data_IF_819362227881
#
_entry.id   IF_819362227881
#
_cell.length_a   1.000
_cell.length_b   1.000
_cell.length_c   1.000
_cell.angle_alpha   90.00
_cell.angle_beta   90.00
_cell.angle_gamma   90.00
#
_symmetry.space_group_name_H-M   'P 1'
#
loop_
_entity.id
_entity.type
_entity.pdbx_description
1 polymer ?
#
# COMPACT_ATOMS: atom_id res chain seq x y z
N UNK A 1 -10.46 16.33 -41.78
CA UNK A 1 -11.11 14.90 -41.65
C UNK A 1 -10.17 14.29 -40.54
N UNK A 2 -8.38 14.28 -40.65
CA UNK A 2 -7.60 14.12 -39.26
C UNK A 2 -7.80 15.03 -38.41
N UNK A 3 -8.38 16.33 -38.30
CA UNK A 3 -8.80 17.28 -36.95
C UNK A 3 -9.81 16.50 -36.19
N UNK A 4 -10.65 15.68 -36.86
CA UNK A 4 -11.98 15.44 -36.64
C UNK A 4 -12.26 14.11 -35.86
N UNK A 5 -11.09 13.38 -36.53
CA UNK A 5 -11.19 11.93 -36.06
C UNK A 5 -10.07 11.77 -34.61
N UNK A 6 -9.21 13.44 -34.64
CA UNK A 6 -8.27 13.48 -33.14
C UNK A 6 -9.28 13.87 -32.36
N UNK A 7 -10.09 15.03 -32.94
CA UNK A 7 -10.97 15.09 -31.80
C UNK A 7 -12.26 14.40 -31.28
N UNK A 8 -12.82 13.22 -32.20
CA UNK A 8 -13.78 12.22 -31.39
C UNK A 8 -12.60 11.89 -30.49
N UNK A 9 -11.27 11.15 -31.03
CA UNK A 9 -10.39 9.95 -30.33
C UNK A 9 -10.17 10.87 -28.18
N UNK A 10 -9.90 12.31 -28.58
CA UNK A 10 -9.79 12.26 -27.62
C UNK A 10 -11.26 13.17 -26.84
N UNK A 11 -12.31 13.58 -27.45
CA UNK A 11 -13.38 13.35 -27.07
C UNK A 11 -14.02 11.74 -26.31
N UNK A 12 -13.21 10.89 -26.94
CA UNK A 12 -14.25 9.64 -26.20
C UNK A 12 -13.34 9.41 -25.35
N UNK A 13 -11.80 9.47 -25.19
CA UNK A 13 -11.17 9.32 -24.01
C UNK A 13 -11.07 10.37 -23.22
N UNK A 14 -11.46 11.85 -23.31
CA UNK A 14 -11.99 12.69 -22.53
C UNK A 14 -13.67 11.90 -21.75
N UNK A 15 -14.42 11.57 -22.77
CA UNK A 15 -15.69 10.76 -21.99
C UNK A 15 -15.47 9.76 -21.15
N UNK A 16 -14.87 8.93 -21.43
CA UNK A 16 -14.26 7.57 -20.78
C UNK A 16 -13.82 8.10 -19.21
N UNK A 17 -12.80 9.11 -19.51
CA UNK A 17 -12.21 9.56 -18.36
C UNK A 17 -13.49 9.98 -17.28
N UNK A 18 -14.37 10.96 -18.16
CA UNK A 18 -15.34 11.77 -17.47
C UNK A 18 -16.46 11.21 -17.07
N UNK A 19 -16.79 10.36 -17.99
CA UNK A 19 -18.15 9.20 -17.62
C UNK A 19 -17.73 8.52 -16.15
N UNK A 20 -16.21 8.36 -15.90
CA UNK A 20 -16.02 7.17 -14.96
C UNK A 20 -15.86 8.28 -13.55
N UNK A 21 -16.07 9.77 -13.46
CA UNK A 21 -16.68 10.69 -12.74
C UNK A 21 -17.49 10.37 -11.91
N UNK A 22 -18.54 9.76 -12.33
CA UNK A 22 -19.31 9.15 -11.59
C UNK A 22 -19.78 7.89 -10.62
N UNK A 23 -18.26 7.33 -10.74
CA UNK A 23 -18.08 6.01 -9.77
C UNK A 23 -17.49 6.65 -9.30
N UNK A 24 -18.08 6.39 -7.37
CA UNK A 24 -17.10 6.91 -6.18
C UNK A 24 -15.86 6.20 -5.89
N UNK A 25 -15.47 5.02 -6.90
CA UNK A 25 -14.50 4.37 -6.98
C UNK A 25 -13.51 4.83 -7.30
N UNK A 26 -13.60 6.01 -8.49
CA UNK A 26 -12.14 6.51 -9.43
C UNK A 26 -11.67 7.95 -8.03
N UNK A 27 -12.30 8.18 -7.32
CA UNK A 27 -11.70 9.42 -6.20
C UNK A 27 -11.19 8.59 -5.49
N UNK A 28 -11.59 7.35 -5.20
CA UNK A 28 -10.82 6.43 -4.17
C UNK A 28 -9.26 6.12 -5.16
N UNK A 29 -9.16 6.33 -5.73
CA UNK A 29 -7.85 5.94 -6.74
C UNK A 29 -6.94 6.79 -6.72
N UNK A 30 -7.53 8.24 -6.83
CA UNK A 30 -6.32 9.54 -6.51
C UNK A 30 -6.05 9.71 -5.67
N UNK A 31 -6.98 9.51 -4.10
CA UNK A 31 -6.92 9.17 -3.00
C UNK A 31 -5.76 8.50 -2.17
N UNK A 32 -5.95 7.25 -3.01
CA UNK A 32 -5.07 5.80 -2.60
C UNK A 32 -3.50 6.08 -3.08
N UNK A 33 -3.20 7.20 -3.73
CA UNK A 33 -1.84 7.35 -3.97
C UNK A 33 -1.74 9.02 -3.08
N UNK A 34 -2.50 9.27 -2.35
CA UNK A 34 -2.21 10.44 -1.20
C UNK A 34 -1.44 9.50 0.06
N UNK A 35 -2.01 8.03 0.45
CA UNK A 35 -1.42 7.26 0.96
C UNK A 35 -0.39 6.29 1.20
N UNK A 36 0.65 6.57 0.70
CA UNK A 36 1.85 6.00 0.26
C UNK A 36 2.28 6.13 1.62
N UNK A 37 2.89 7.15 2.59
CA UNK A 37 2.64 7.09 3.99
C UNK A 37 1.78 5.88 4.54
N UNK A 38 0.62 5.71 4.57
CA UNK A 38 -0.08 4.65 5.46
C UNK A 38 0.46 3.26 5.02
N UNK A 39 0.90 3.41 3.55
CA UNK A 39 1.22 1.89 3.47
C UNK A 39 2.88 1.29 3.83
N UNK A 40 3.59 2.61 4.12
CA UNK A 40 5.20 2.49 4.45
C UNK A 40 4.66 2.12 6.12
N UNK A 41 4.04 3.14 6.68
CA UNK A 41 3.50 2.55 8.11
C UNK A 41 2.78 1.41 8.62
N UNK A 42 2.32 0.73 7.30
CA UNK A 42 1.96 -0.58 7.82
C UNK A 42 3.10 -1.82 7.66
N UNK A 43 4.02 -1.78 6.44
CA UNK A 43 4.87 -2.55 6.36
C UNK A 43 5.83 -2.48 7.50
N UNK A 44 6.51 -1.51 7.93
CA UNK A 44 7.15 -1.14 9.44
C UNK A 44 6.12 -1.53 10.23
N UNK A 45 4.81 -1.28 10.56
CA UNK A 45 4.24 -2.67 11.54
C UNK A 45 4.17 -3.66 11.50
N UNK A 46 4.16 -4.51 9.99
CA UNK A 46 4.57 -6.03 9.62
C UNK A 46 5.80 -6.37 10.07
N UNK A 47 6.81 -5.81 9.66
CA UNK A 47 7.98 -6.04 9.59
C UNK A 47 8.34 -5.99 11.32
N UNK A 48 8.48 -5.06 11.96
CA UNK A 48 8.70 -5.34 13.59
C UNK A 48 7.71 -6.49 14.19
N UNK A 49 6.44 -6.72 13.90
CA UNK A 49 5.56 -7.54 14.22
C UNK A 49 5.85 -8.77 14.40
N UNK A 50 6.47 -9.19 12.96
CA UNK A 50 7.28 -10.37 12.63
C UNK A 50 8.52 -10.48 13.28
N UNK A 51 9.23 -9.57 13.33
CA UNK A 51 10.76 -9.22 14.19
C UNK A 51 10.42 -9.56 15.31
N UNK A 52 9.48 -9.30 16.15
CA UNK A 52 9.32 -9.38 17.31
C UNK A 52 8.90 -10.90 17.71
N UNK A 53 8.26 -11.06 16.75
CA UNK A 53 7.44 -12.82 17.09
C UNK A 53 8.51 -14.06 16.82
N UNK A 54 9.70 -13.30 16.04
CA UNK A 54 10.65 -14.11 16.24
C UNK A 54 11.80 -14.21 17.03
N UNK A 55 12.01 -13.18 17.56
CA UNK A 55 12.90 -12.62 18.55
C UNK A 55 12.38 -13.23 19.74
N UNK A 56 11.13 -12.80 20.14
CA UNK A 56 10.17 -13.44 21.38
C UNK A 56 10.16 -15.05 21.58
N UNK A 57 10.36 -15.83 20.33
CA UNK A 57 9.92 -17.23 20.15
C UNK A 57 11.05 -17.90 20.52
N UNK A 58 11.93 -17.61 20.23
CA UNK A 58 13.98 -17.60 20.94
C UNK A 58 13.48 -17.47 22.36
N UNK A 59 13.06 -17.03 23.20
CA UNK A 59 13.44 -16.67 24.71
C UNK A 59 13.74 -15.31 25.36
N UNK A 60 14.01 -14.31 23.90
CA UNK A 60 14.81 -13.27 24.18
C UNK A 60 14.09 -12.47 25.25
N UNK A 61 14.44 -11.25 25.86
CA UNK A 61 13.99 -10.29 26.68
C UNK A 61 13.27 -9.40 25.82
N UNK A 62 11.96 -8.64 25.92
CA UNK A 62 11.46 -7.79 24.85
C UNK A 62 12.31 -6.82 24.28
N UNK A 63 13.37 -6.11 25.75
CA UNK A 63 14.32 -5.28 25.28
C UNK A 63 15.11 -5.39 24.32
N UNK A 64 15.66 -6.39 23.93
CA UNK A 64 16.60 -7.19 23.30
C UNK A 64 15.94 -7.36 22.03
N UNK A 65 14.71 -8.00 21.82
CA UNK A 65 13.76 -7.91 20.81
C UNK A 65 13.56 -6.82 20.26
N UNK A 66 13.24 -5.48 21.31
CA UNK A 66 13.08 -4.37 20.82
C UNK A 66 13.92 -3.40 19.68
N UNK A 67 15.37 -3.90 20.41
CA UNK A 67 16.81 -3.57 19.73
C UNK A 67 17.20 -4.28 18.32
N UNK A 68 16.81 -5.70 18.71
CA UNK A 68 17.50 -6.39 17.45
C UNK A 68 16.06 -6.04 16.14
N UNK A 69 14.64 -5.73 16.38
CA UNK A 69 13.82 -5.36 15.77
C UNK A 69 13.86 -3.91 15.27
N UNK A 70 14.42 -3.14 16.04
CA UNK A 70 14.39 -1.52 15.00
C UNK A 70 15.66 -1.40 13.87
N UNK A 71 16.07 -2.06 13.48
CA UNK A 71 17.34 -2.50 12.75
C UNK A 71 16.65 -3.02 11.22
N UNK A 72 15.00 -3.63 11.61
CA UNK A 72 14.79 -3.98 10.27
C UNK A 72 13.75 -2.75 10.01
N UNK A 73 13.73 -1.92 10.24
CA UNK A 73 12.32 -0.75 10.19
C UNK A 73 12.96 0.91 9.25
N UNK A 74 12.87 0.78 8.26
CA UNK A 74 13.39 1.70 7.17
C UNK A 74 12.56 3.26 7.90
N UNK A 75 11.51 3.00 8.07
CA UNK A 75 10.22 4.53 8.02
C UNK A 75 11.30 4.83 9.92
N UNK A 76 11.45 6.57 9.33
CA UNK A 76 11.94 7.43 10.71
C UNK A 76 11.13 7.48 11.98
N UNK A 77 9.55 8.09 10.91
CA UNK A 77 8.96 8.10 11.85
C UNK A 77 8.24 6.83 13.35
N UNK A 78 8.52 5.65 12.33
CA UNK A 78 7.83 4.85 12.96
C UNK A 78 9.22 3.90 13.93
N UNK A 79 10.61 3.90 13.11
CA UNK A 79 11.81 3.81 14.49
C UNK A 79 11.64 5.12 14.95
N UNK A 80 11.77 6.69 15.52
CA UNK A 80 11.25 6.90 16.21
C UNK A 80 10.53 6.91 17.42
N UNK A 81 9.76 6.24 17.22
CA UNK A 81 8.66 5.56 18.17
C UNK A 81 8.99 4.59 18.91
N UNK A 82 9.76 3.72 18.04
CA UNK A 82 10.40 2.64 18.76
C UNK A 82 11.25 3.06 19.85
N UNK A 83 12.12 4.02 19.39
CA UNK A 83 13.15 3.95 20.25
C UNK A 83 12.27 5.10 21.61
N UNK A 84 11.55 5.89 21.52
CA UNK A 84 10.89 6.01 22.76
C UNK A 84 10.34 4.39 24.01
N UNK A 85 10.03 3.75 22.91
CA UNK A 85 9.71 2.59 23.42
C UNK A 85 11.13 2.04 24.47
N UNK A 86 11.93 1.84 23.27
CA UNK A 86 13.02 1.35 24.13
C UNK A 86 13.38 2.04 25.71
N UNK A 87 13.42 3.56 25.26
CA UNK A 87 13.80 4.16 26.56
C UNK A 87 12.77 3.48 27.50
N UNK A 88 11.33 3.80 27.56
CA UNK A 88 10.52 3.35 28.58
C UNK A 88 10.24 2.42 29.39
N UNK A 89 10.74 1.15 28.47
CA UNK A 89 11.12 -0.02 28.23
C UNK A 89 12.67 -0.48 29.29
N UNK A 90 13.30 0.32 29.12
CA UNK A 90 14.61 0.54 29.77
C UNK A 90 14.35 1.10 31.16
N UNK A 91 13.64 1.88 31.37
CA UNK A 91 13.08 2.28 32.78
C UNK A 91 12.12 1.33 33.54
N UNK A 92 12.02 0.52 33.29
CA UNK A 92 10.93 -0.82 33.81
C UNK A 92 9.65 -0.65 33.74
N UNK A 93 9.17 -0.01 32.18
CA UNK A 93 7.68 -0.14 32.21
C UNK A 93 7.27 -1.29 31.63
N UNK A 94 5.98 -1.77 31.87
CA UNK A 94 5.37 -3.17 31.07
C UNK A 94 5.70 -2.81 29.94
N UNK A 95 5.97 -3.79 28.77
CA UNK A 95 6.49 -4.11 27.24
C UNK A 95 4.43 -3.38 26.79
N UNK A 96 4.03 -4.32 27.05
CA UNK A 96 2.67 -4.07 26.51
C UNK A 96 2.11 -2.43 26.93
N UNK A 97 2.48 -2.06 26.99
CA UNK A 97 1.97 -0.90 28.27
C UNK A 97 2.77 0.21 27.24
N UNK A 98 4.34 0.30 27.09
CA UNK A 98 4.85 1.23 26.43
C UNK A 98 4.50 1.02 24.69
N UNK A 99 4.25 -0.23 24.22
CA UNK A 99 3.94 -0.56 22.65
C UNK A 99 2.19 0.24 22.89
N UNK A 100 1.94 0.58 23.79
CA UNK A 100 0.34 1.51 23.18
C UNK A 100 0.29 2.65 23.78
N UNK A 101 1.36 3.13 24.88
CA UNK A 101 1.78 4.25 24.87
C UNK A 101 1.99 5.07 23.41
N UNK A 102 2.83 4.49 23.06
CA UNK A 102 3.55 4.90 21.78
C UNK A 102 2.62 5.13 20.56
N UNK A 103 1.78 4.34 20.74
CA UNK A 103 0.97 4.60 19.58
C UNK A 103 1.89 3.58 18.30
N UNK A 104 2.51 2.35 18.52
CA UNK A 104 3.00 1.62 17.86
C UNK A 104 1.91 0.56 16.90
N UNK A 105 0.99 0.64 17.37
CA UNK A 105 0.01 -0.47 17.45
C UNK A 105 -1.66 0.32 17.05
N UNK A 106 -2.65 0.76 16.40
CA UNK A 106 -3.98 1.15 16.39
C UNK A 106 -4.81 0.42 16.26
N UNK A 107 -6.19 0.77 16.69
CA UNK A 107 -7.22 0.08 16.63
C UNK A 107 -7.34 -1.22 16.72
N UNK A 108 -7.80 -2.36 16.47
CA UNK A 108 -7.71 -3.73 16.78
C UNK A 108 -6.14 -4.23 16.95
N UNK A 109 -5.40 -4.17 16.52
CA UNK A 109 -4.07 -4.36 17.19
C UNK A 109 -3.67 -4.05 18.34
N UNK A 110 -3.97 -2.66 18.79
CA UNK A 110 -3.52 -2.25 20.11
C UNK A 110 -4.06 -3.32 21.07
N UNK A 111 -5.68 -3.68 21.14
CA UNK A 111 -6.30 -4.39 21.74
C UNK A 111 -5.79 -6.21 21.72
N UNK A 112 -5.37 -6.11 20.65
CA UNK A 112 -4.66 -7.82 20.68
C UNK A 112 -3.38 -7.47 21.43
N UNK A 113 -2.31 -7.09 21.39
CA UNK A 113 -1.66 -6.37 22.28
C UNK A 113 -1.81 -6.12 23.93
N UNK A 114 -3.01 -5.61 24.20
CA UNK A 114 -3.41 -5.19 25.42
C UNK A 114 -4.05 -6.77 26.09
N UNK A 115 -4.20 -7.56 25.71
CA UNK A 115 -4.76 -9.06 25.28
C UNK A 115 -3.09 -9.73 25.35
N UNK A 116 -2.26 -9.88 25.08
CA UNK A 116 -1.16 -10.42 24.41
C UNK A 116 -0.47 -10.04 25.98
N UNK A 117 -0.03 -9.32 26.67
CA UNK A 117 0.44 -8.69 27.71
C UNK A 117 -0.14 -8.86 29.06
N UNK A 118 -1.78 -9.30 28.93
CA UNK A 118 -2.40 -9.79 30.52
C UNK A 118 -2.25 -11.18 30.32
N UNK A 119 -2.13 -12.19 28.90
CA UNK A 119 -1.97 -13.72 28.89
C UNK A 119 -0.43 -14.10 28.99
N UNK A 120 0.56 -13.25 29.07
CA UNK A 120 1.63 -13.53 28.43
C UNK A 120 1.91 -14.25 27.18
N UNK A 121 1.53 -14.11 26.24
CA UNK A 121 1.31 -14.93 25.14
C UNK A 121 1.44 -13.73 24.01
N UNK A 122 2.51 -13.00 24.11
CA UNK A 122 2.90 -11.68 23.26
C UNK A 122 3.03 -12.19 22.30
N UNK A 123 4.27 -13.36 22.13
CA UNK A 123 4.98 -14.24 20.59
C UNK A 123 3.57 -14.19 19.62
N UNK A 124 2.25 -15.42 20.61
CA UNK A 124 1.83 -15.50 19.41
C UNK A 124 0.94 -14.49 18.71
N UNK A 125 0.72 -13.21 19.38
CA UNK A 125 0.02 -12.16 19.10
C UNK A 125 0.78 -11.20 18.25
N UNK A 126 2.14 -11.00 18.55
CA UNK A 126 2.75 -10.45 17.32
C UNK A 126 2.93 -11.25 16.23
N UNK A 127 2.60 -12.38 16.16
CA UNK A 127 2.45 -13.44 14.87
C UNK A 127 1.53 -12.84 14.35
N UNK A 128 0.23 -12.82 14.65
CA UNK A 128 -1.13 -12.43 14.05
C UNK A 128 -1.22 -11.17 13.68
N UNK A 129 -0.39 -10.43 14.48
CA UNK A 129 -0.59 -9.06 13.61
C UNK A 129 0.11 -8.63 12.50
N UNK A 130 1.34 -9.68 13.01
CA UNK A 130 2.09 -9.59 11.18
C UNK A 130 1.31 -9.89 10.34
N UNK A 131 0.64 -11.96 10.54
CA UNK A 131 0.14 -12.20 9.42
C UNK A 131 -1.39 -11.28 8.98
N UNK A 132 -1.87 -10.42 10.16
CA UNK A 132 -3.18 -9.97 9.67
C UNK A 132 -2.24 -8.53 8.70
N UNK A 133 -1.35 -8.05 8.66
CA UNK A 133 -0.51 -6.60 8.26
C UNK A 133 -0.22 -7.54 6.34
N UNK A 134 0.08 -8.59 6.66
CA UNK A 134 0.03 -9.01 5.02
C UNK A 134 -0.62 -8.91 4.65
N UNK A 135 -1.47 -9.60 5.03
CA UNK A 135 -2.99 -9.60 4.09
C UNK A 135 -4.03 -8.16 3.97
N UNK A 136 -3.78 -7.16 5.00
CA UNK A 136 -3.73 -6.22 4.95
C UNK A 136 -3.32 -5.36 3.54
N UNK A 137 -1.85 -5.22 3.59
CA UNK A 137 -0.72 -5.15 2.79
C UNK A 137 -1.42 -5.62 1.23
N UNK A 138 -1.22 -6.97 0.69
CA UNK A 138 -1.72 -7.74 -0.16
C UNK A 138 -2.58 -7.66 -0.94
N UNK A 139 -4.45 -7.06 -0.19
CA UNK A 139 -5.19 -6.74 -0.64
C UNK A 139 -5.20 -5.43 -0.97
N UNK A 140 -4.75 -4.13 -0.30
CA UNK A 140 -4.03 -3.19 -1.06
C UNK A 140 -2.98 -3.03 -2.76
N UNK A 141 -1.78 -3.96 -2.10
CA UNK A 141 -1.21 -4.24 -3.68
C UNK A 141 -1.78 -4.78 -5.06
N UNK A 142 -2.72 -5.96 -4.60
CA UNK A 142 -3.63 -6.50 -5.19
C UNK A 142 -4.55 -5.11 -6.36
N UNK A 143 -5.37 -4.63 -5.33
CA UNK A 143 -6.23 -2.82 -5.91
C UNK A 143 -4.62 -2.15 -6.70
N UNK A 144 -3.96 -2.22 -6.14
CA UNK A 144 -3.29 -0.68 -7.27
C UNK A 144 -2.80 -1.86 -9.02
N UNK A 145 -2.33 -3.22 -8.63
CA UNK A 145 -2.32 -3.45 -9.89
C UNK A 145 -3.53 -3.99 -10.32
N UNK A 146 -4.38 -4.43 -10.21
CA UNK A 146 -5.99 -4.44 -11.34
C UNK A 146 -6.54 -3.01 -11.68
N UNK A 147 -5.38 -1.92 -11.31
CA UNK A 147 -6.19 -0.82 -11.61
C UNK A 147 -4.94 -0.41 -13.03
N UNK A 148 -3.95 -0.85 -12.94
CA UNK A 148 -2.86 -0.60 -13.91
C UNK A 148 -2.98 -1.53 -15.75
N UNK A 149 -4.25 -2.66 -14.99
CA UNK A 149 -3.84 -3.34 -16.25
C UNK A 149 -5.11 -2.71 -17.61
N UNK A 150 -6.45 -2.18 -16.83
CA UNK A 150 -7.17 -0.72 -18.10
C UNK A 150 -6.85 0.37 -18.14
N UNK A 151 -5.59 0.64 -17.44
CA UNK A 151 -4.69 1.26 -18.28
C UNK A 151 -3.80 1.43 -19.46
N UNK A 152 -3.52 0.29 -18.86
CA UNK A 152 -2.08 -0.12 -20.25
C UNK A 152 -2.48 -0.76 -21.71
N UNK A 153 -4.16 -1.66 -21.25
CA UNK A 153 -4.99 -1.86 -21.92
C UNK A 153 -5.61 -0.73 -23.41
N UNK A 154 -6.04 0.17 -22.81
CA UNK A 154 -6.31 2.13 -23.20
C UNK A 154 -4.93 2.74 -23.80
N UNK A 155 -4.19 2.65 -23.05
CA UNK A 155 -2.83 3.26 -24.09
C UNK A 155 -2.33 2.28 -25.10
N UNK A 156 -2.28 1.12 -25.15
CA UNK A 156 -2.01 0.19 -25.89
C UNK A 156 -3.02 0.20 -27.59
N UNK A 157 -3.95 0.33 -27.15
CA UNK A 157 -5.18 0.80 -28.17
C UNK A 157 -5.29 1.86 -28.95
N UNK A 158 -5.02 3.05 -27.92
CA UNK A 158 -4.68 4.61 -28.84
C UNK A 158 -3.55 3.96 -29.53
N UNK A 159 -2.41 3.61 -29.31
CA UNK A 159 -1.24 3.63 -30.45
C UNK A 159 -1.57 2.55 -31.37
N UNK A 160 -2.10 1.86 -31.34
CA UNK A 160 -2.36 0.52 -32.32
C UNK A 160 -3.33 1.32 -33.36
N UNK A 161 -4.33 1.95 -32.96
CA UNK A 161 -5.79 2.86 -33.48
C UNK A 161 -4.95 4.37 -34.21
N UNK A 162 -3.73 4.38 -34.10
CA UNK A 162 -2.64 5.56 -34.23
C UNK A 162 -2.54 5.10 -35.43
N UNK A 163 -1.43 3.96 -35.50
CA UNK A 163 -1.19 3.04 -36.59
C UNK A 163 -1.70 2.58 -37.64
N UNK A 164 -2.93 2.10 -37.40
CA UNK A 164 -3.91 1.94 -38.34
C UNK A 164 -4.27 2.84 -38.94
N UNK A 165 -4.67 4.03 -38.48
CA UNK A 165 -5.17 5.15 -39.25
C UNK A 165 -3.70 5.58 -39.96
N UNK A 166 -2.60 5.84 -39.54
CA UNK A 166 -1.05 6.46 -40.37
C UNK A 166 -0.76 5.73 -41.69
N UNK A 167 -1.43 3.95 -41.35
CA UNK A 167 -1.73 3.46 -42.68
C UNK A 167 -2.78 3.23 -43.45
N UNK A 168 -3.55 3.21 -43.45
CA UNK A 168 -5.40 3.57 -43.97
C UNK A 168 -5.08 4.76 -44.61
N UNK A 169 -4.81 5.95 -44.14
CA UNK A 169 -5.31 7.76 -44.54
C UNK A 169 -4.35 7.59 -46.30
N UNK A 170 -3.16 7.51 -46.70
CA UNK A 170 -3.10 6.88 -47.94
C UNK A 170 -3.02 6.45 -48.49
N UNK A 171 -3.76 4.92 -48.47
CA UNK A 171 -4.48 4.14 -48.88
C UNK A 171 -6.13 4.56 -50.18
N UNK A 172 -6.48 5.08 -48.36
CA UNK A 172 -8.01 5.74 -49.22
C UNK A 172 -7.83 6.80 -50.07
N UNK A 173 -6.43 7.93 -49.73
CA UNK A 173 -6.43 8.97 -50.72
C UNK A 173 -5.83 8.81 -51.61
N UNK A 174 -5.46 7.64 -52.37
CA UNK A 174 -4.69 7.04 -53.70
C UNK A 174 -5.96 6.44 -54.50
N UNK A 175 -7.02 5.99 -53.51
CA UNK A 175 -8.27 5.35 -53.99
C UNK A 175 -9.36 6.02 -54.59
N UNK A 176 -8.99 7.39 -53.75
CA UNK A 176 -10.39 8.79 -54.24
C UNK A 176 -9.61 9.58 -54.94
N UNK A 177 -8.09 9.13 -55.17
CA UNK A 177 -7.70 10.24 -56.33
C UNK A 177 -7.99 9.29 -57.67
N UNK A 178 -8.29 8.25 -58.20
CA UNK A 178 -8.32 7.25 -59.27
C UNK A 178 -10.36 7.87 -59.52
#
# INVERSE_FOLDING_TARGET
>A
VFLLILAVLAGMIFYVCFSKKRSQNFQSFFGKFKNSRQLYEKISARRFASGMALTLSSGLPPEECLNLTMDLIDDHAFRTRLGKCREELSSGNDFSEVLLSNHIFSGLYARLVSIGGRTGSMEEIMQKIADQYDEDIDVRMAGMIAAIEPTLVIILSVIVGIILLSVMLPLVSIMAGL
#
